data_IF_221576951613
#
_entry.id   IF_221576951613
#
_cell.length_a   1.000
_cell.length_b   1.000
_cell.length_c   1.000
_cell.angle_alpha   90.00
_cell.angle_beta   90.00
_cell.angle_gamma   90.00
#
_symmetry.space_group_name_H-M   'P 1'
#
loop_
_entity.id
_entity.type
_entity.pdbx_description
1 polymer ?
#
# COMPACT_ATOMS: atom_id res chain seq x y z
N UNK A 1 0.50 34.93 10.32
CA UNK A 1 1.67 33.77 9.68
C UNK A 1 2.41 33.35 10.87
N UNK A 2 1.40 32.22 11.29
CA UNK A 2 2.00 31.39 12.88
C UNK A 2 2.90 30.40 12.46
N UNK A 3 4.59 31.30 12.57
CA UNK A 3 4.85 29.73 12.49
C UNK A 3 4.51 28.39 13.02
N UNK A 4 4.91 27.50 12.63
CA UNK A 4 5.00 25.67 13.19
C UNK A 4 6.02 25.92 14.05
N UNK A 5 5.70 25.43 15.24
CA UNK A 5 7.12 25.39 16.40
C UNK A 5 7.90 24.16 15.48
N UNK A 6 8.65 24.60 15.09
CA UNK A 6 9.78 23.85 14.31
C UNK A 6 10.03 22.24 15.05
N UNK A 7 9.84 21.81 16.21
CA UNK A 7 10.08 20.67 17.08
C UNK A 7 8.99 20.11 17.54
N UNK A 8 8.58 19.04 17.12
CA UNK A 8 7.64 18.27 17.80
C UNK A 8 8.00 18.12 19.70
N UNK A 9 6.79 18.18 19.90
CA UNK A 9 7.23 17.55 21.78
C UNK A 9 7.85 16.27 21.81
N UNK A 10 9.21 16.38 22.67
CA UNK A 10 10.02 15.16 22.66
C UNK A 10 9.42 13.53 23.22
N UNK A 11 8.22 14.01 23.23
CA UNK A 11 7.54 12.53 23.62
C UNK A 11 6.63 12.03 22.09
N UNK A 12 6.38 13.32 21.18
CA UNK A 12 5.72 12.55 19.86
C UNK A 12 6.78 12.25 18.82
N UNK A 13 7.92 12.60 18.82
CA UNK A 13 8.94 11.81 17.75
C UNK A 13 9.37 10.52 18.16
N UNK A 14 9.45 10.09 19.47
CA UNK A 14 9.04 8.63 20.06
C UNK A 14 7.96 7.88 19.54
N UNK A 15 6.66 8.48 19.55
CA UNK A 15 5.55 8.01 19.64
C UNK A 15 5.74 7.62 17.84
N UNK A 16 5.88 8.31 17.23
CA UNK A 16 6.03 8.65 15.29
C UNK A 16 7.08 7.16 14.86
N UNK A 17 8.38 7.49 15.49
CA UNK A 17 8.80 5.69 15.53
C UNK A 17 8.47 4.77 16.13
N UNK A 18 7.58 4.53 16.92
CA UNK A 18 6.84 3.39 17.36
C UNK A 18 5.92 3.41 16.49
N UNK A 19 4.93 4.58 16.60
CA UNK A 19 3.73 3.93 14.95
C UNK A 19 4.37 3.38 13.98
N UNK A 20 5.35 4.07 13.23
CA UNK A 20 6.74 3.45 11.98
C UNK A 20 6.81 1.89 12.39
N UNK A 21 7.22 1.70 13.22
CA UNK A 21 7.83 0.54 13.85
C UNK A 21 6.84 -0.68 14.09
N UNK A 22 5.98 -0.30 15.00
CA UNK A 22 4.47 -1.04 14.84
C UNK A 22 3.48 -1.52 13.44
N UNK A 23 3.79 -0.61 12.77
CA UNK A 23 3.24 -0.38 11.14
C UNK A 23 3.88 -1.61 10.53
N UNK A 24 5.09 -1.50 10.70
CA UNK A 24 5.95 -2.74 10.17
C UNK A 24 5.75 -4.02 11.03
N UNK A 25 5.84 -3.86 12.08
CA UNK A 25 6.05 -5.31 13.09
C UNK A 25 4.74 -6.13 12.89
N UNK A 26 3.66 -4.96 13.06
CA UNK A 26 2.25 -5.35 13.32
C UNK A 26 0.93 -6.05 12.10
N UNK A 27 1.05 -4.79 11.18
CA UNK A 27 0.48 -4.94 10.02
C UNK A 27 1.59 -5.52 8.93
N UNK A 28 2.19 -4.92 8.47
CA UNK A 28 2.90 -4.87 7.41
C UNK A 28 3.36 -6.08 7.02
N UNK A 29 4.38 -6.59 7.85
CA UNK A 29 5.17 -7.94 7.73
C UNK A 29 4.25 -9.18 7.99
N UNK A 30 3.20 -9.13 8.75
CA UNK A 30 1.97 -10.04 8.99
C UNK A 30 1.02 -9.98 7.68
N UNK A 31 1.27 -9.17 7.40
CA UNK A 31 0.46 -9.16 6.10
C UNK A 31 1.26 -9.75 4.57
N UNK A 32 2.27 -9.40 4.67
CA UNK A 32 3.66 -10.39 3.55
C UNK A 32 3.41 -11.02 3.20
N UNK A 33 3.60 -11.95 5.12
CA UNK A 33 3.68 -13.41 5.09
C UNK A 33 2.55 -14.34 4.44
N UNK A 34 1.39 -13.42 4.32
CA UNK A 34 -0.17 -14.04 4.22
C UNK A 34 0.70 -14.79 2.88
N UNK A 35 1.27 -13.79 1.71
CA UNK A 35 1.57 -14.21 0.39
C UNK A 35 3.70 -14.86 0.31
N UNK A 36 3.98 -14.69 1.17
CA UNK A 36 5.04 -15.67 1.37
C UNK A 36 5.37 -17.04 0.33
N UNK A 37 5.63 -16.93 -0.58
CA UNK A 37 6.19 -18.12 -1.43
C UNK A 37 5.56 -17.95 -2.61
N UNK A 38 4.33 -17.08 -3.08
CA UNK A 38 3.98 -16.56 -3.88
C UNK A 38 3.85 -15.68 -4.44
N UNK A 39 4.39 -14.32 -3.42
CA UNK A 39 4.56 -13.28 -4.14
C UNK A 39 5.94 -12.79 -3.62
N UNK A 40 6.64 -11.78 -3.84
CA UNK A 40 7.31 -11.13 -3.24
C UNK A 40 6.93 -9.62 -2.31
N UNK A 41 7.47 -9.09 -2.02
CA UNK A 41 6.91 -8.02 -1.01
C UNK A 41 6.55 -6.77 -2.03
N UNK A 42 7.38 -6.41 -3.41
CA UNK A 42 7.18 -5.59 -4.41
C UNK A 42 5.95 -6.04 -5.36
N UNK A 43 6.30 -7.32 -5.64
CA UNK A 43 4.95 -7.51 -6.11
C UNK A 43 3.47 -8.09 -5.45
N UNK A 44 3.72 -7.88 -4.19
CA UNK A 44 2.26 -7.61 -3.47
C UNK A 44 1.86 -5.50 -3.73
N UNK A 45 2.89 -5.08 -3.51
CA UNK A 45 2.47 -3.82 -3.06
C UNK A 45 2.00 -3.33 -4.58
N UNK A 46 2.92 -3.42 -5.74
CA UNK A 46 1.87 -3.29 -7.04
C UNK A 46 0.37 -4.31 -7.04
N UNK A 47 0.11 -5.00 -6.48
CA UNK A 47 -1.14 -5.61 -6.41
C UNK A 47 -2.00 -5.33 -5.72
N UNK A 48 -1.58 -4.13 -4.83
CA UNK A 48 -2.26 -3.15 -3.72
C UNK A 48 -2.70 -2.46 -4.44
N UNK A 49 -1.73 -1.52 -5.00
CA UNK A 49 -2.23 -0.38 -5.36
C UNK A 49 -3.04 -0.75 -6.68
N UNK A 50 -2.41 -1.70 -7.71
CA UNK A 50 -3.65 -1.93 -8.78
C UNK A 50 -5.04 -2.40 -8.60
N UNK A 51 -5.02 -2.80 -6.83
CA UNK A 51 -6.33 -3.37 -6.38
C UNK A 51 -7.43 -2.22 -5.74
N UNK A 52 -6.81 -0.99 -4.97
CA UNK A 52 -7.22 0.22 -4.92
C UNK A 52 -7.52 1.30 -5.61
N UNK A 53 -6.09 1.30 -6.48
CA UNK A 53 -6.42 2.78 -7.49
C UNK A 53 -7.61 2.23 -8.68
N UNK A 54 -7.50 0.90 -8.98
CA UNK A 54 -7.87 -0.09 -10.39
C UNK A 54 -6.83 0.09 -11.30
N UNK A 55 -6.92 -0.17 -12.78
CA UNK A 55 -6.07 -0.31 -14.28
C UNK A 55 -5.04 1.10 -13.83
N UNK A 56 -4.15 0.65 -14.53
CA UNK A 56 -2.61 2.03 -14.34
C UNK A 56 -1.71 1.78 -15.70
N UNK A 57 -0.94 2.82 -16.10
CA UNK A 57 0.08 2.33 -16.96
C UNK A 57 1.21 2.46 -16.13
N UNK A 58 2.45 1.85 -16.40
CA UNK A 58 3.32 1.36 -15.95
C UNK A 58 4.46 2.96 -15.33
N UNK A 59 4.26 4.22 -15.88
CA UNK A 59 4.57 5.14 -15.64
C UNK A 59 3.68 5.88 -14.40
N UNK A 60 2.07 5.55 -13.95
CA UNK A 60 1.86 6.17 -12.70
C UNK A 60 2.03 4.84 -12.05
N UNK A 61 2.03 3.68 -11.93
CA UNK A 61 2.69 2.64 -10.87
C UNK A 61 3.84 3.30 -10.56
N UNK A 62 5.09 3.69 -11.85
CA UNK A 62 6.13 3.93 -11.29
C UNK A 62 6.35 5.19 -10.32
N UNK A 63 5.79 6.21 -10.62
CA UNK A 63 5.50 7.57 -9.52
C UNK A 63 4.86 7.25 -8.35
N UNK A 64 3.55 6.56 -8.37
CA UNK A 64 3.15 5.91 -7.14
C UNK A 64 3.52 5.68 -6.32
N UNK A 65 4.29 4.48 -6.70
CA UNK A 65 5.20 3.43 -5.94
C UNK A 65 7.02 4.16 -5.31
N UNK A 66 7.16 4.83 -5.89
CA UNK A 66 8.15 6.03 -6.10
C UNK A 66 9.63 5.10 -6.58
N UNK A 67 9.19 3.68 -7.33
CA UNK A 67 10.43 2.95 -7.69
C UNK A 67 10.49 3.41 -9.41
N UNK A 68 12.18 3.32 -9.59
CA UNK A 68 12.56 3.75 -11.35
C UNK A 68 11.71 2.89 -12.33
N UNK A 69 10.91 3.79 -13.14
CA UNK A 69 10.40 3.52 -14.42
C UNK A 69 10.74 1.71 -15.11
N UNK A 70 12.11 1.87 -14.97
CA UNK A 70 12.73 0.65 -15.83
C UNK A 70 12.76 -0.44 -14.61
N UNK A 71 13.12 -0.36 -13.69
CA UNK A 71 12.57 -1.73 -12.72
C UNK A 71 11.36 -1.81 -12.51
N UNK A 72 10.03 -0.89 -12.46
CA UNK A 72 8.64 -1.02 -12.91
C UNK A 72 8.48 -1.67 -14.05
N UNK A 73 8.63 -0.99 -14.95
CA UNK A 73 8.79 -1.96 -16.64
C UNK A 73 8.88 -3.46 -16.52
N UNK A 74 9.99 -3.93 -15.82
CA UNK A 74 10.58 -5.13 -15.93
C UNK A 74 9.71 -5.61 -15.01
N UNK A 75 9.20 -5.87 -13.86
CA UNK A 75 8.06 -6.14 -12.42
C UNK A 75 7.41 -6.48 -13.26
N UNK A 76 7.04 -5.62 -13.56
CA UNK A 76 5.10 -5.53 -14.52
C UNK A 76 5.55 -7.00 -16.02
N UNK A 77 6.51 -6.56 -16.61
CA UNK A 77 6.65 -7.58 -17.55
C UNK A 77 6.71 -9.34 -16.87
N UNK A 78 7.75 -9.42 -15.51
CA UNK A 78 8.03 -10.62 -14.87
C UNK A 78 6.20 -11.27 -14.70
N UNK A 79 5.06 -10.40 -13.93
CA UNK A 79 4.52 -10.11 -12.81
C UNK A 79 3.01 -11.10 -14.47
N UNK A 80 3.34 -10.12 -15.58
CA UNK A 80 2.08 -10.26 -16.60
C UNK A 80 2.81 -11.59 -17.29
N UNK A 81 4.01 -12.09 -17.00
CA UNK A 81 4.24 -13.50 -17.28
C UNK A 81 4.05 -15.01 -16.50
N UNK A 82 3.82 -14.46 -15.17
CA UNK A 82 3.54 -15.39 -13.82
C UNK A 82 1.82 -14.96 -13.79
N UNK A 83 1.05 -14.70 -14.85
CA UNK A 83 -0.52 -14.38 -14.89
C UNK A 83 -0.69 -13.57 -13.79
N UNK A 84 -0.19 -13.17 -13.24
CA UNK A 84 -0.36 -12.06 -12.19
C UNK A 84 -1.54 -10.63 -12.48
N UNK A 85 -1.02 -10.72 -13.12
CA UNK A 85 -1.60 -8.88 -13.99
C UNK A 85 -2.02 -9.05 -15.61
N UNK A 86 -2.85 -8.59 -16.05
CA UNK A 86 -3.05 -8.34 -17.46
C UNK A 86 -2.48 -7.20 -18.08
N UNK A 87 -2.44 -7.07 -19.49
CA UNK A 87 -2.17 -5.86 -20.22
C UNK A 87 -2.48 -5.51 -20.85
N UNK A 88 -4.09 -4.62 -20.60
CA UNK A 88 -5.21 -3.89 -21.23
C UNK A 88 -4.64 -2.82 -22.04
N UNK A 89 -5.09 -2.86 -23.47
CA UNK A 89 -5.30 -1.69 -24.13
C UNK A 89 -5.91 -0.73 -24.33
N UNK A 90 -5.89 0.32 -23.59
CA UNK A 90 -7.12 1.26 -23.77
C UNK A 90 -7.98 1.76 -25.31
N UNK A 91 -9.27 1.36 -25.35
CA UNK A 91 -9.16 1.64 -27.24
C UNK A 91 -10.00 3.04 -27.51
N UNK A 92 -10.18 3.98 -26.17
CA UNK A 92 -10.82 5.11 -26.54
C UNK A 92 -10.38 6.14 -26.79
N UNK A 93 -9.24 6.43 -25.75
CA UNK A 93 -8.64 7.95 -25.88
C UNK A 93 -7.05 7.99 -26.11
N UNK A 94 -6.20 6.85 -26.07
CA UNK A 94 -4.97 7.00 -26.82
C UNK A 94 -4.59 5.38 -27.04
N UNK A 95 -4.34 5.65 -27.86
CA UNK A 95 -4.21 4.22 -29.07
C UNK A 95 -2.89 3.45 -28.70
N UNK A 96 -2.31 3.91 -27.98
CA UNK A 96 -0.35 3.22 -27.46
C UNK A 96 -0.63 3.42 -25.55
N UNK A 97 -1.48 3.62 -25.09
CA UNK A 97 -1.37 3.48 -23.66
C UNK A 97 -1.45 2.03 -22.89
N UNK A 98 -0.66 1.57 -22.32
CA UNK A 98 -0.69 0.19 -22.33
C UNK A 98 -1.11 -0.22 -20.66
N UNK A 99 -2.62 -0.23 -19.89
CA UNK A 99 -3.03 -0.08 -18.59
C UNK A 99 -2.59 -1.46 -18.35
N UNK A 100 -2.13 -1.71 -17.04
CA UNK A 100 -2.09 -2.76 -16.39
C UNK A 100 -3.28 -2.85 -15.14
N UNK A 101 -3.23 -4.60 -15.05
CA UNK A 101 -4.51 -4.62 -13.94
C UNK A 101 -4.60 -6.11 -13.42
N UNK A 102 -5.19 -6.08 -12.65
CA UNK A 102 -5.00 -7.33 -12.05
C UNK A 102 -5.87 -8.47 -12.07
N UNK A 103 -5.46 -9.57 -12.41
CA UNK A 103 -6.82 -10.81 -12.95
C UNK A 103 -7.57 -11.09 -11.69
N UNK A 104 -8.42 -11.58 -12.43
CA UNK A 104 -9.90 -12.20 -11.12
C UNK A 104 -9.10 -12.90 -10.27
N UNK A 105 -8.45 -13.79 -10.62
CA UNK A 105 -7.48 -14.61 -9.49
C UNK A 105 -7.32 -14.35 -8.92
N UNK A 106 -6.34 -13.22 -8.54
CA UNK A 106 -5.21 -12.49 -8.40
C UNK A 106 -6.00 -11.76 -7.19
N UNK A 107 -7.09 -11.26 -7.96
CA UNK A 107 -8.33 -9.89 -6.76
C UNK A 107 -8.70 -11.16 -5.72
N UNK A 108 -9.52 -12.51 -6.54
CA UNK A 108 -9.98 -13.72 -5.22
C UNK A 108 -8.74 -13.68 -4.57
N UNK A 109 -7.52 -14.34 -4.83
CA UNK A 109 -7.34 -14.39 -3.85
C UNK A 109 -6.87 -13.79 -2.97
N UNK A 110 -6.01 -12.66 -3.30
CA UNK A 110 -6.14 -11.85 -2.06
C UNK A 110 -7.33 -11.46 -1.34
N UNK A 111 -8.68 -11.14 -1.52
CA UNK A 111 -9.77 -10.66 -1.37
C UNK A 111 -9.88 -11.70 -0.16
N UNK A 112 -10.03 -13.65 -0.43
CA UNK A 112 -9.49 -14.39 0.39
C UNK A 112 -9.02 -14.33 1.77
N UNK A 113 -7.34 -14.53 1.46
CA UNK A 113 -6.33 -14.02 2.61
C UNK A 113 -7.09 -12.65 3.23
N UNK A 114 -6.88 -11.63 2.65
CA UNK A 114 -7.23 -10.96 3.93
C UNK A 114 -8.75 -10.47 4.31
N UNK A 115 -9.52 -11.29 3.98
CA UNK A 115 -10.45 -11.76 4.99
C UNK A 115 -10.87 -12.45 5.79
N UNK A 116 -9.69 -13.61 5.82
CA UNK A 116 -9.13 -14.53 6.97
C UNK A 116 -8.19 -13.85 8.19
N UNK A 117 -7.49 -13.11 7.33
CA UNK A 117 -6.76 -12.02 7.49
C UNK A 117 -6.99 -11.55 9.20
N UNK A 118 -8.36 -10.14 8.52
CA UNK A 118 -9.15 -9.48 8.95
C UNK A 118 -9.87 -10.15 10.30
N UNK A 119 -10.43 -11.23 9.97
CA UNK A 119 -10.85 -12.35 10.85
C UNK A 119 -9.86 -12.64 12.16
N UNK A 120 -8.67 -12.67 11.74
CA UNK A 120 -7.48 -13.37 12.85
C UNK A 120 -6.94 -12.27 13.88
N UNK A 121 -7.21 -10.89 12.93
CA UNK A 121 -7.03 -9.31 13.99
C UNK A 121 -8.51 -9.33 14.51
N UNK A 122 -9.72 -9.29 13.84
CA UNK A 122 -10.69 -9.60 14.88
C UNK A 122 -10.81 -10.22 16.15
N UNK A 123 -10.40 -11.96 15.96
CA UNK A 123 -9.75 -12.41 17.74
C UNK A 123 -9.34 -12.23 18.38
N UNK A 124 -7.90 -11.36 17.71
CA UNK A 124 -7.15 -10.87 18.57
C UNK A 124 -7.47 -9.64 19.54
N UNK A 125 -8.16 -8.82 18.56
CA UNK A 125 -9.09 -7.44 19.52
C UNK A 125 -10.00 -8.04 20.53
N UNK A 126 -10.61 -9.06 20.39
CA UNK A 126 -12.07 -9.70 21.24
C UNK A 126 -10.85 -10.08 22.79
N UNK A 127 -9.70 -11.03 22.31
CA UNK A 127 -8.55 -11.30 23.17
C UNK A 127 -8.01 -10.89 23.98
N UNK A 128 -7.79 -9.68 23.88
CA UNK A 128 -6.90 -8.52 24.01
C UNK A 128 -7.93 -6.98 25.13
N UNK A 129 -8.98 -7.48 24.71
CA UNK A 129 -10.75 -6.79 25.36
C UNK A 129 -10.86 -5.04 24.21
N UNK A 130 -9.83 -5.37 23.44
CA UNK A 130 -10.09 -4.10 22.90
C UNK A 130 -11.55 -4.09 21.70
N UNK A 131 -12.42 -2.77 22.04
CA UNK A 131 -13.28 -2.59 21.22
C UNK A 131 -13.37 -2.86 19.57
N UNK A 132 -13.42 -3.62 18.75
CA UNK A 132 -13.69 -4.06 17.28
C UNK A 132 -13.84 -2.51 16.94
N UNK A 133 -14.83 -1.77 17.36
CA UNK A 133 -15.63 -0.23 16.38
C UNK A 133 -14.25 0.48 16.90
N UNK A 134 -13.90 1.03 18.15
CA UNK A 134 -12.48 1.71 18.46
C UNK A 134 -11.57 1.22 17.63
N UNK A 135 -11.14 0.32 17.10
CA UNK A 135 -9.99 -0.05 16.24
C UNK A 135 -10.31 0.37 14.84
N UNK A 136 -11.26 0.14 14.40
CA UNK A 136 -11.99 0.13 13.33
C UNK A 136 -11.77 1.57 12.58
N UNK A 137 -12.35 2.18 13.73
CA UNK A 137 -12.14 4.05 13.96
C UNK A 137 -11.04 4.53 13.78
N UNK A 138 -10.29 4.38 14.49
CA UNK A 138 -8.63 4.37 14.50
C UNK A 138 -8.02 4.37 13.17
N UNK A 139 -8.40 2.98 12.66
CA UNK A 139 -7.73 2.84 11.26
C UNK A 139 -8.26 3.34 10.09
N UNK A 140 -9.45 3.72 10.15
CA UNK A 140 -10.00 4.95 9.26
C UNK A 140 -9.44 6.03 9.52
N UNK A 141 -9.43 6.74 10.66
CA UNK A 141 -8.96 7.94 11.03
C UNK A 141 -7.52 8.15 10.33
N UNK A 142 -6.64 7.09 10.58
CA UNK A 142 -5.01 7.15 10.35
C UNK A 142 -5.47 7.12 8.47
N UNK A 143 -5.99 6.20 8.21
CA UNK A 143 -5.50 6.35 6.66
C UNK A 143 -6.74 7.77 5.65
N UNK A 144 -7.48 8.23 6.33
CA UNK A 144 -7.93 9.39 6.42
C UNK A 144 -7.09 10.53 6.32
N UNK A 145 -6.18 10.58 7.21
CA UNK A 145 -4.83 11.57 7.36
C UNK A 145 -4.10 11.48 6.34
N UNK A 146 -3.45 10.21 6.39
CA UNK A 146 -2.34 9.30 5.35
C UNK A 146 -2.74 9.77 4.02
N UNK A 147 -3.97 9.54 3.53
CA UNK A 147 -4.56 10.04 2.20
C UNK A 147 -4.67 11.28 1.65
N UNK A 148 -4.34 12.09 2.51
CA UNK A 148 -4.75 13.64 2.59
C UNK A 148 -2.97 14.54 2.60
N UNK A 149 -2.10 13.66 2.94
CA UNK A 149 -0.82 14.01 2.61
C UNK A 149 -0.42 13.90 1.37
N UNK A 150 -0.50 14.79 0.54
CA UNK A 150 0.12 14.54 -0.49
C UNK A 150 2.22 14.67 -0.38
N UNK A 151 2.42 13.26 -1.15
CA UNK A 151 3.04 12.87 -1.26
C UNK A 151 4.07 14.17 -1.84
N UNK A 152 4.02 14.53 -2.50
CA UNK A 152 4.26 15.71 -3.28
C UNK A 152 4.92 17.01 -2.23
N UNK A 153 4.08 17.25 -1.17
CA UNK A 153 4.50 18.26 -0.19
C UNK A 153 5.27 17.94 0.77
N UNK A 154 6.16 16.86 1.05
CA UNK A 154 7.07 16.20 1.40
C UNK A 154 8.46 16.58 0.90
N UNK A 155 9.21 18.13 1.04
CA UNK A 155 10.39 17.98 0.32
C UNK A 155 11.10 17.37 0.59
N UNK A 156 11.79 16.50 -0.83
CA UNK A 156 12.99 15.97 -0.19
C UNK A 156 14.11 16.74 1.22
N UNK A 157 14.35 16.35 2.14
CA UNK A 157 15.42 17.11 3.02
C UNK A 157 16.46 17.17 2.33
N UNK A 158 17.01 18.29 1.35
CA UNK A 158 18.47 18.30 1.19
C UNK A 158 19.09 18.58 2.07
N UNK A 159 20.28 17.62 2.76
CA UNK A 159 21.25 17.38 3.50
C UNK A 159 22.33 18.87 3.53
N UNK A 160 22.42 19.48 4.34
CA UNK A 160 23.10 20.46 4.87
C UNK A 160 24.27 19.81 5.14
#
# INVERSE_FOLDING_TARGET
MEELPRQLPQDDDSRFFRLIKLTYAKVQRPFEELFKGQLTALELHVLCELKVSGPMTVTELSERLRIPKQQMSKLVSKMALAGNIVKKRTVLADKRSVRVEITDEISQMMSAKCLGYMDAIGKTLEDNGIDRMQFVAAVRFLTDILDRIDEHHIPPQTNG
#
